data_IF_788188034771
#
_entry.id   IF_788188034771
#
_cell.length_a   1.000
_cell.length_b   1.000
_cell.length_c   1.000
_cell.angle_alpha   90.00
_cell.angle_beta   90.00
_cell.angle_gamma   90.00
#
_symmetry.space_group_name_H-M   'P 1'
#
loop_
_entity.id
_entity.type
_entity.pdbx_description
1 polymer ?
#
# COMPACT_ATOMS: atom_id res chain seq x y z
N UNK A 1 -12.12 2.71 -27.55
CA UNK A 1 -12.39 3.41 -26.86
C UNK A 1 -11.34 3.90 -26.47
N UNK A 2 -10.49 2.99 -26.31
CA UNK A 2 -8.77 3.07 -25.92
C UNK A 2 -7.77 4.63 -26.69
N UNK A 3 -8.53 4.22 -27.93
CA UNK A 3 -8.11 5.37 -28.67
C UNK A 3 -8.74 6.68 -28.99
N UNK A 4 -10.21 6.72 -28.79
CA UNK A 4 -10.65 7.93 -28.95
C UNK A 4 -9.91 8.78 -27.45
N UNK A 5 -10.42 7.98 -26.28
CA UNK A 5 -9.27 8.58 -25.05
C UNK A 5 -8.12 9.48 -25.81
N UNK A 6 -7.51 8.74 -25.63
CA UNK A 6 -6.22 9.24 -26.45
C UNK A 6 -6.06 10.41 -27.24
N UNK A 7 -6.98 10.46 -28.44
CA UNK A 7 -6.95 11.44 -29.09
C UNK A 7 -7.61 13.02 -28.32
N UNK A 8 -8.77 12.52 -27.75
CA UNK A 8 -8.98 13.22 -26.56
C UNK A 8 -7.87 14.27 -25.50
N UNK A 9 -7.41 13.55 -25.13
CA UNK A 9 -6.22 13.52 -24.16
C UNK A 9 -5.16 14.67 -24.91
N UNK A 10 -4.46 14.07 -26.14
CA UNK A 10 -3.60 14.68 -26.81
C UNK A 10 -4.33 16.31 -27.43
N UNK A 11 -5.79 16.26 -27.62
CA UNK A 11 -6.23 17.92 -28.03
C UNK A 11 -6.46 18.49 -27.27
N UNK A 12 -6.56 18.39 -26.12
CA UNK A 12 -6.70 19.28 -24.38
C UNK A 12 -5.76 19.28 -23.46
N UNK A 13 -4.57 18.44 -24.06
CA UNK A 13 -3.23 18.22 -23.14
C UNK A 13 -2.68 19.13 -22.51
N UNK A 14 -2.88 19.91 -22.15
CA UNK A 14 -2.36 21.17 -21.25
C UNK A 14 -3.83 21.32 -19.88
N UNK A 15 -4.60 21.52 -20.37
CA UNK A 15 -6.33 21.37 -19.81
C UNK A 15 -6.07 20.29 -19.05
N UNK A 16 -6.01 19.00 -19.31
CA UNK A 16 -6.02 17.74 -18.97
C UNK A 16 -4.75 17.20 -18.22
N UNK A 17 -4.04 18.03 -18.68
CA UNK A 17 -2.71 18.03 -17.41
C UNK A 17 -2.62 18.67 -16.32
N UNK A 18 -2.85 19.72 -16.02
CA UNK A 18 -3.26 20.80 -15.53
C UNK A 18 -4.76 20.25 -14.42
N UNK A 19 -5.72 19.36 -15.11
CA UNK A 19 -6.38 18.68 -14.07
C UNK A 19 -6.08 17.29 -13.04
N UNK A 20 -5.28 16.73 -13.98
CA UNK A 20 -5.11 15.31 -13.80
C UNK A 20 -3.70 14.54 -13.64
N UNK A 21 -2.87 15.79 -13.58
CA UNK A 21 -1.61 15.52 -14.44
C UNK A 21 -0.56 14.85 -15.13
N UNK A 22 -1.26 14.01 -15.59
CA UNK A 22 -0.93 12.89 -17.12
C UNK A 22 -1.82 12.09 -18.03
N UNK A 23 -1.75 11.36 -18.71
CA UNK A 23 -2.47 10.57 -19.33
C UNK A 23 -3.31 9.52 -18.78
N UNK A 24 -2.28 8.89 -17.67
CA UNK A 24 -2.69 7.75 -16.87
C UNK A 24 -3.65 8.08 -16.09
N UNK A 25 -3.85 8.73 -15.24
CA UNK A 25 -4.49 9.50 -14.11
C UNK A 25 -6.07 9.99 -14.80
N UNK A 26 -5.63 10.51 -16.03
CA UNK A 26 -7.22 10.80 -16.52
C UNK A 26 -7.64 9.98 -17.29
N UNK A 27 -6.86 9.04 -17.82
CA UNK A 27 -7.19 7.70 -18.54
C UNK A 27 -7.70 6.75 -17.34
N UNK A 28 -7.43 6.65 -16.26
CA UNK A 28 -7.94 5.96 -14.88
C UNK A 28 -9.16 6.35 -14.51
N UNK A 29 -9.18 7.64 -14.73
CA UNK A 29 -10.55 8.67 -14.65
C UNK A 29 -11.43 8.51 -15.51
N UNK A 30 -11.37 8.08 -16.45
CA UNK A 30 -12.26 8.18 -17.43
C UNK A 30 -12.87 6.45 -17.09
N UNK A 31 -11.89 5.60 -17.04
CA UNK A 31 -12.19 4.19 -16.81
C UNK A 31 -13.21 4.14 -15.41
N UNK A 32 -12.67 4.80 -14.64
CA UNK A 32 -13.65 4.83 -13.39
C UNK A 32 -15.41 5.98 -13.49
N UNK A 33 -15.30 6.75 -14.28
CA UNK A 33 -16.68 7.25 -14.58
C UNK A 33 -17.38 6.18 -15.67
N UNK A 34 -16.95 5.40 -16.27
CA UNK A 34 -17.46 3.80 -17.28
C UNK A 34 -17.81 2.97 -16.20
N UNK A 35 -17.17 2.52 -15.00
CA UNK A 35 -17.22 1.99 -14.53
C UNK A 35 -18.49 1.88 -13.16
N UNK A 36 -18.15 3.26 -12.78
CA UNK A 36 -19.03 3.42 -10.99
C UNK A 36 -19.98 4.32 -11.64
N UNK A 37 -21.06 4.33 -11.59
CA UNK A 37 -22.06 5.69 -10.91
C UNK A 37 -21.11 6.71 -10.79
N UNK A 38 -21.15 7.68 -11.13
CA UNK A 38 -20.33 9.03 -11.22
C UNK A 38 -18.83 9.13 -11.11
N UNK A 39 -18.54 7.93 -11.34
CA UNK A 39 -17.20 7.75 -11.05
C UNK A 39 -16.68 7.68 -9.85
N UNK A 40 -17.83 7.32 -8.68
CA UNK A 40 -17.66 6.75 -7.26
C UNK A 40 -17.15 5.47 -7.09
N UNK A 41 -15.55 5.09 -6.91
CA UNK A 41 -15.55 3.56 -6.72
C UNK A 41 -16.15 3.67 -5.29
N UNK A 42 -17.12 2.32 -4.86
CA UNK A 42 -17.66 1.79 -3.65
C UNK A 42 -16.83 1.57 -2.61
N UNK A 43 -16.56 1.98 -1.51
CA UNK A 43 -15.70 1.91 -0.61
C UNK A 43 -16.23 0.66 -0.22
N UNK A 44 -16.00 -0.27 -1.22
CA UNK A 44 -16.23 -2.11 -0.41
C UNK A 44 -15.36 -2.30 -1.37
N UNK A 45 -14.00 -2.04 -1.46
CA UNK A 45 -13.24 -2.82 -2.52
C UNK A 45 -13.56 -4.22 -2.49
N UNK A 46 -13.70 -5.44 -3.15
CA UNK A 46 -13.37 -6.62 -3.08
C UNK A 46 -12.01 -6.73 -2.75
N UNK A 47 -11.84 -7.10 -1.60
CA UNK A 47 -10.78 -7.01 -1.21
C UNK A 47 -10.46 -8.79 -2.05
N UNK A 48 -9.37 -8.67 -3.61
CA UNK A 48 -9.56 -10.19 -4.11
C UNK A 48 -8.08 -10.83 -3.55
N UNK A 49 -8.76 -12.27 -2.58
CA UNK A 49 -8.03 -13.40 -2.41
C UNK A 49 -6.30 -13.20 -3.13
N UNK A 50 -5.45 -14.06 -2.59
CA UNK A 50 -4.56 -14.03 -3.59
C UNK A 50 -4.42 -15.68 -3.98
N UNK A 51 -4.61 -16.17 -5.13
CA UNK A 51 -4.41 -17.82 -4.69
C UNK A 51 -3.33 -18.36 -4.67
N UNK A 52 -3.46 -19.16 -3.32
CA UNK A 52 -2.00 -19.60 -2.79
C UNK A 52 -1.13 -20.28 -3.83
N UNK A 53 -1.54 -20.80 -4.48
CA UNK A 53 -0.53 -21.40 -5.81
C UNK A 53 0.37 -20.26 -6.05
N UNK A 54 -0.24 -19.00 -6.25
CA UNK A 54 0.64 -17.89 -6.78
C UNK A 54 1.55 -17.28 -5.93
N UNK A 55 1.90 -17.78 -4.39
CA UNK A 55 2.10 -16.57 -3.53
C UNK A 55 3.40 -17.85 -3.74
N UNK A 56 4.94 -16.64 -3.75
CA UNK A 56 6.04 -17.29 -3.87
C UNK A 56 6.70 -17.53 -2.82
N UNK A 57 6.01 -17.55 -1.35
CA UNK A 57 6.76 -17.56 0.05
C UNK A 57 5.99 -18.47 0.53
N UNK A 58 6.52 -19.04 1.40
CA UNK A 58 6.45 -20.10 2.42
C UNK A 58 5.22 -19.61 3.48
N UNK A 59 4.27 -19.95 3.43
CA UNK A 59 3.44 -19.37 4.76
C UNK A 59 3.27 -20.34 5.75
N UNK A 60 4.85 -19.73 6.25
CA UNK A 60 5.03 -20.60 8.05
C UNK A 60 5.04 -19.29 8.95
N UNK A 61 3.85 -19.01 9.37
CA UNK A 61 3.57 -18.01 10.68
C UNK A 61 5.17 -18.22 11.06
N UNK A 62 5.84 -16.58 11.08
CA UNK A 62 7.26 -16.82 11.67
C UNK A 62 7.29 -15.50 12.14
N UNK A 63 6.93 -14.18 12.02
CA UNK A 63 6.63 -13.09 12.89
C UNK A 63 5.57 -13.20 13.97
N UNK A 64 5.97 -12.08 15.32
CA UNK A 64 4.72 -11.72 16.27
C UNK A 64 4.92 -10.88 15.76
N UNK A 65 3.52 -10.41 15.48
CA UNK A 65 3.51 -9.02 14.81
C UNK A 65 3.35 -7.79 16.03
N UNK A 66 3.44 -8.15 17.17
CA UNK A 66 2.63 -7.14 18.20
C UNK A 66 4.58 -6.85 19.18
N UNK A 67 5.42 -7.61 18.69
CA UNK A 67 6.83 -7.90 19.10
C UNK A 67 7.40 -6.71 17.98
N UNK A 68 6.82 -7.19 16.83
CA UNK A 68 7.66 -6.14 15.75
C UNK A 68 7.25 -4.62 15.41
N UNK A 69 5.54 -4.60 15.64
CA UNK A 69 5.11 -3.40 16.21
C UNK A 69 6.02 -2.44 17.23
N UNK A 70 5.87 -3.14 18.50
CA UNK A 70 6.57 -2.68 19.34
C UNK A 70 8.36 -2.24 19.30
N UNK A 71 8.84 -2.92 18.61
CA UNK A 71 10.25 -2.56 17.94
C UNK A 71 10.00 -1.27 16.65
N UNK A 72 9.63 -0.95 16.16
CA UNK A 72 9.25 0.01 15.14
C UNK A 72 8.93 0.67 15.82
N UNK A 73 8.11 1.46 16.99
CA UNK A 73 7.86 2.07 17.69
C UNK A 73 8.91 2.54 18.77
N UNK A 74 10.01 1.32 19.12
CA UNK A 74 10.86 1.63 19.88
C UNK A 74 12.36 2.53 19.12
N UNK A 75 12.31 1.73 17.56
CA UNK A 75 13.17 2.41 16.83
C UNK A 75 13.41 3.70 15.96
N UNK A 76 11.64 3.75 15.70
CA UNK A 76 11.29 4.98 14.79
C UNK A 76 10.69 5.98 15.26
N UNK A 77 10.39 6.09 16.78
CA UNK A 77 9.52 6.77 17.25
C UNK A 77 9.33 7.02 18.84
N UNK A 78 10.71 7.12 19.11
CA UNK A 78 11.41 6.70 20.28
C UNK A 78 10.58 6.31 21.75
N UNK A 79 10.15 4.93 21.16
CA UNK A 79 9.37 4.52 22.22
C UNK A 79 7.75 4.38 22.71
N UNK A 80 7.41 5.40 22.15
CA UNK A 80 6.08 6.11 22.68
C UNK A 80 5.08 6.80 21.21
N UNK A 81 4.25 6.05 20.69
CA UNK A 81 3.56 6.00 19.25
C UNK A 81 2.21 6.05 19.90
N UNK A 82 0.91 6.98 19.92
CA UNK A 82 -0.37 7.08 20.61
C UNK A 82 -1.45 7.13 19.23
N UNK A 83 -2.40 6.80 19.45
CA UNK A 83 -3.42 6.61 18.18
C UNK A 83 -3.61 5.53 17.17
N UNK A 84 -2.65 4.35 18.01
CA UNK A 84 -3.16 2.98 17.25
C UNK A 84 -4.15 2.34 18.22
N UNK A 85 -5.11 1.51 17.73
CA UNK A 85 -6.19 0.95 18.36
C UNK A 85 -5.60 -1.06 17.95
N UNK A 86 -5.32 -1.16 17.12
CA UNK A 86 -5.10 -2.44 17.15
C UNK A 86 -3.75 -3.01 15.47
N UNK A 87 -3.07 -3.59 15.84
CA UNK A 87 -2.27 -4.48 14.59
C UNK A 87 -2.98 -5.71 14.47
N UNK A 88 -3.37 -6.19 13.60
CA UNK A 88 -3.63 -8.06 13.37
C UNK A 88 -2.53 -7.79 11.85
N UNK A 89 -2.45 -9.53 11.45
CA UNK A 89 -2.42 -9.90 10.56
C UNK A 89 -3.94 -9.81 9.38
N UNK A 90 -3.79 -10.25 8.21
CA UNK A 90 -5.25 -10.24 7.65
C UNK A 90 -5.31 -11.73 8.04
N UNK A 91 -6.55 -12.28 7.95
CA UNK A 91 -7.11 -13.83 7.84
C UNK A 91 -6.90 -14.64 6.71
N UNK A 92 -6.56 -13.71 5.97
CA UNK A 92 -6.25 -14.09 4.00
C UNK A 92 -5.12 -13.35 3.20
N UNK A 93 -4.06 -14.35 2.10
CA UNK A 93 -3.60 -13.53 1.58
C UNK A 93 -4.22 -12.72 0.90
N UNK A 94 -3.90 -11.45 0.35
CA UNK A 94 -4.86 -10.09 -0.25
C UNK A 94 -3.29 -9.61 -1.62
N UNK A 95 -4.28 -9.50 -2.66
CA UNK A 95 -3.61 -9.06 -3.82
C UNK A 95 -3.41 -7.68 -4.11
N UNK A 96 -4.12 -6.67 -3.21
CA UNK A 96 -4.10 -4.87 -3.43
C UNK A 96 -3.13 -4.43 -2.62
N UNK A 97 -2.98 -5.03 -1.28
CA UNK A 97 -2.19 -4.21 -0.40
C UNK A 97 -1.18 -4.71 0.75
N UNK A 98 -0.13 -4.84 0.83
CA UNK A 98 1.20 -5.08 1.96
C UNK A 98 0.97 -4.33 3.49
N UNK A 99 0.32 -3.94 3.96
CA UNK A 99 -0.34 -2.80 5.34
C UNK A 99 -1.31 -1.92 4.84
N UNK A 100 -2.62 -1.90 5.81
CA UNK A 100 -3.24 -1.22 5.44
C UNK A 100 -3.69 -0.29 6.80
N UNK A 101 -3.87 0.96 7.04
CA UNK A 101 -4.25 1.72 7.83
C UNK A 101 -5.62 2.31 7.85
N UNK A 102 -6.63 2.25 8.87
CA UNK A 102 -7.91 2.50 9.01
C UNK A 102 -8.03 3.51 9.75
N UNK A 103 -8.96 4.69 9.30
CA UNK A 103 -9.64 5.96 10.60
C UNK A 103 -10.00 5.33 11.73
N UNK A 104 -9.50 5.83 12.54
CA UNK A 104 -9.58 5.23 14.33
C UNK A 104 -8.20 4.20 14.79
N UNK A 105 -7.02 4.23 13.72
CA UNK A 105 -5.98 3.53 14.66
C UNK A 105 -6.08 1.90 14.02
N UNK A 106 -6.82 1.50 13.48
CA UNK A 106 -6.23 -0.17 12.81
C UNK A 106 -5.51 -0.18 12.11
N UNK A 107 -4.89 -1.01 12.25
CA UNK A 107 -3.79 -1.45 11.13
C UNK A 107 -4.03 -2.92 10.44
N UNK A 108 -3.86 -3.46 9.34
CA UNK A 108 -3.75 -4.85 8.93
C UNK A 108 -2.56 -4.97 8.13
N UNK A 109 -1.88 -5.81 8.72
CA UNK A 109 -0.57 -6.13 7.53
C UNK A 109 -1.09 -7.59 6.64
N UNK A 110 -0.67 -7.75 5.57
CA UNK A 110 -0.87 -8.82 4.44
C UNK A 110 -0.05 -10.26 5.30
N UNK A 111 -0.88 -10.91 5.48
CA UNK A 111 -0.49 -12.39 6.48
C UNK A 111 0.81 -13.10 5.13
N UNK A 112 0.68 -12.47 3.70
CA UNK A 112 1.60 -12.84 3.16
C UNK A 112 2.98 -12.65 3.38
N UNK A 113 2.88 -11.59 4.24
CA UNK A 113 4.55 -10.90 5.06
C UNK A 113 4.38 -11.96 6.28
N UNK A 114 4.15 -12.67 6.78
CA UNK A 114 4.54 -13.69 7.90
C UNK A 114 5.20 -14.87 7.27
N UNK A 115 6.15 -14.71 6.82
CA UNK A 115 7.22 -16.32 6.26
C UNK A 115 8.20 -15.79 6.67
N UNK A 116 8.91 -16.80 6.35
CA UNK A 116 10.56 -17.07 6.74
C UNK A 116 11.06 -16.69 5.19
N UNK A 117 10.54 -16.41 4.10
CA UNK A 117 11.32 -16.02 3.04
C UNK A 117 10.80 -14.48 2.69
N UNK A 118 10.33 -13.89 3.85
CA UNK A 118 10.04 -11.99 3.77
C UNK A 118 11.30 -11.72 4.47
N UNK A 119 11.96 -10.78 4.49
CA UNK A 119 13.32 -10.39 5.70
C UNK A 119 12.63 -9.60 6.82
N UNK A 120 12.55 -9.58 7.90
CA UNK A 120 11.93 -9.23 8.80
C UNK A 120 12.08 -7.70 9.16
N UNK A 121 13.06 -7.39 8.61
CA UNK A 121 13.17 -5.44 8.77
C UNK A 121 12.10 -5.43 7.51
N UNK A 122 11.95 -5.98 6.62
CA UNK A 122 11.03 -5.89 5.74
C UNK A 122 9.29 -5.83 5.98
N UNK A 123 9.61 -6.87 7.09
CA UNK A 123 7.61 -6.38 7.62
C UNK A 123 7.68 -5.38 8.39
N UNK A 124 8.64 -5.15 9.40
CA UNK A 124 8.75 -3.49 10.15
C UNK A 124 8.86 -2.41 9.54
N UNK A 125 9.02 -1.98 8.11
CA UNK A 125 9.02 -1.65 7.15
C UNK A 125 7.86 -1.40 6.89
N UNK A 126 7.01 -2.07 6.54
CA UNK A 126 5.62 -2.06 6.40
C UNK A 126 4.70 -1.32 7.62
N UNK A 127 5.14 -2.15 8.69
CA UNK A 127 4.51 -1.34 10.17
C UNK A 127 4.77 -0.26 9.95
N UNK A 128 5.82 0.45 9.82
CA UNK A 128 6.26 1.57 10.04
C UNK A 128 5.43 2.42 8.95
N UNK A 129 5.50 2.52 7.85
CA UNK A 129 4.74 2.74 6.31
C UNK A 129 3.20 3.20 7.40
N UNK A 130 2.57 2.08 7.58
CA UNK A 130 1.51 1.98 7.93
C UNK A 130 1.09 2.62 9.53
N UNK A 131 1.82 2.89 10.22
CA UNK A 131 2.14 4.05 11.48
C UNK A 131 2.06 5.50 11.15
N UNK A 132 2.73 6.08 9.60
CA UNK A 132 2.56 7.28 9.28
C UNK A 132 1.48 7.61 8.77
N UNK A 133 0.84 6.54 8.36
CA UNK A 133 -0.77 7.00 7.91
C UNK A 133 -1.69 7.64 9.52
N UNK A 134 -1.08 7.39 10.46
CA UNK A 134 -1.95 8.15 11.56
C UNK A 134 -2.03 9.98 11.51
N UNK A 135 -0.38 10.48 11.35
CA UNK A 135 -0.12 11.51 10.71
C UNK A 135 -0.44 12.29 9.76
N UNK A 136 -0.11 11.17 8.05
CA UNK A 136 -0.31 11.54 7.22
C UNK A 136 -0.72 10.46 6.27
N UNK A 137 -2.04 11.25 5.85
CA UNK A 137 -3.44 10.62 4.88
C UNK A 137 -2.94 10.25 3.93
N UNK A 138 -2.01 10.94 3.12
CA UNK A 138 -1.55 10.85 2.16
C UNK A 138 0.30 10.62 1.59
N UNK A 139 0.33 10.18 0.70
CA UNK A 139 1.67 10.17 0.16
C UNK A 139 2.53 11.47 0.02
N UNK A 140 2.40 12.34 0.51
CA UNK A 140 2.55 13.68 0.38
C UNK A 140 4.50 13.57 0.33
N UNK A 141 4.96 14.76 0.46
CA UNK A 141 6.42 15.39 0.10
C UNK A 141 6.85 14.88 1.71
N UNK A 142 5.85 15.09 2.72
CA UNK A 142 6.54 15.00 3.91
C UNK A 142 6.31 13.34 4.20
N UNK A 143 5.04 12.82 3.89
CA UNK A 143 5.15 11.20 4.42
C UNK A 143 6.39 10.78 3.46
N UNK A 144 6.31 10.93 2.39
CA UNK A 144 8.05 10.21 1.71
C UNK A 144 9.31 10.64 2.08
N UNK A 145 9.29 12.07 2.87
CA UNK A 145 10.70 12.62 3.36
C UNK A 145 10.60 11.21 5.05
N UNK A 146 9.77 11.08 5.31
CA UNK A 146 9.29 10.18 7.08
C UNK A 146 9.61 8.64 6.73
N UNK A 147 9.08 8.51 5.51
CA UNK A 147 9.09 6.91 5.07
C UNK A 147 10.91 6.43 4.94
N UNK A 148 11.41 7.41 4.00
CA UNK A 148 12.95 7.74 3.53
C UNK A 148 14.36 6.92 4.86
N UNK A 149 13.43 7.94 5.85
CA UNK A 149 14.06 7.28 6.97
C UNK A 149 14.40 6.80 7.38
N UNK A 150 13.54 5.50 7.03
CA UNK A 150 13.90 3.97 8.04
C UNK A 150 14.88 3.34 7.03
N UNK A 151 15.80 2.65 7.97
CA UNK A 151 17.24 1.77 8.08
C UNK A 151 17.25 0.97 6.10
N UNK A 152 17.71 1.53 5.15
CA UNK A 152 17.70 0.28 4.43
C UNK A 152 16.69 0.81 3.30
N UNK A 153 15.44 1.82 3.36
CA UNK A 153 14.35 1.95 2.62
C UNK A 153 14.52 0.95 1.56
N UNK A 154 15.61 1.74 0.40
CA UNK A 154 15.10 1.12 -0.47
C UNK A 154 15.62 0.05 -1.01
N UNK A 155 16.34 -0.86 0.09
CA UNK A 155 16.05 -2.22 -0.04
C UNK A 155 14.95 -3.19 0.21
N UNK A 156 14.47 -2.74 1.42
CA UNK A 156 12.99 -3.41 1.55
C UNK A 156 11.51 -2.81 0.28
N UNK A 157 11.65 -1.68 -0.12
CA UNK A 157 11.23 -0.98 -1.13
C UNK A 157 11.41 -2.09 -2.55
N UNK A 158 12.57 -2.00 -2.60
CA UNK A 158 13.13 -3.09 -3.96
C UNK A 158 12.33 -4.83 -3.53
N UNK A 159 12.18 -4.70 -2.42
CA UNK A 159 12.09 -6.08 -2.10
C UNK A 159 10.46 -6.53 -2.24
N UNK A 160 9.72 -5.12 -2.20
CA UNK A 160 7.87 -5.67 -2.06
C UNK A 160 7.96 -4.74 -3.53
N UNK A 161 8.42 -3.99 -4.25
CA UNK A 161 7.95 -4.41 -5.34
C UNK A 161 8.12 -5.33 -6.15
N UNK A 162 9.53 -6.23 -5.99
CA UNK A 162 9.86 -7.39 -6.57
C UNK A 162 9.49 -8.89 -6.59
N UNK A 163 8.92 -8.87 -5.19
CA UNK A 163 8.83 -10.06 -4.31
C UNK A 163 7.48 -11.09 -5.30
N UNK A 164 6.74 -10.36 -5.84
CA UNK A 164 5.61 -10.82 -5.89
C UNK A 164 5.49 -10.60 -7.37
N UNK A 165 6.16 -11.05 -8.27
CA UNK A 165 6.33 -10.57 -9.73
C UNK A 165 5.34 -10.73 -10.58
N UNK A 166 3.60 -10.72 -10.40
CA UNK A 166 2.77 -10.51 -10.53
C UNK A 166 1.31 -9.71 -10.42
N UNK A 167 1.67 -9.06 -9.09
CA UNK A 167 0.79 -7.65 -8.42
C UNK A 167 1.64 -6.66 -8.13
N UNK A 168 0.85 -5.39 -8.49
CA UNK A 168 1.27 -4.02 -8.08
C UNK A 168 0.45 -3.97 -6.60
N UNK A 169 0.97 -3.88 -5.66
CA UNK A 169 0.16 -3.68 -4.63
C UNK A 169 0.50 -2.29 -4.52
N UNK A 170 -0.82 -1.91 -3.80
CA UNK A 170 -0.77 -0.42 -3.29
C UNK A 170 0.09 0.07 -2.18
N UNK A 171 0.94 1.38 -2.32
CA UNK A 171 1.31 1.92 -0.81
C UNK A 171 0.08 2.67 -0.09
#
# INVERSE_FOLDING_TARGET
MTYQVKEIYNSYKDIIDDIYGDYESYYYRIIDCIKYDKGIKPVSSYIEEMPVELIPFRLEPTYDLQELYKEVVDEMFGGHYEGIQSIEWTDKPYKSFYGKYYVGGRIRINCILNSPDVPRETVKFVIYHELLHRDYWYHDKEFYKREHMYPDYTEHNRFLDHGIYQYKFEW
#
